data_IF_321036585211
#
_entry.id   IF_321036585211
#
_cell.length_a   1.000
_cell.length_b   1.000
_cell.length_c   1.000
_cell.angle_alpha   90.00
_cell.angle_beta   90.00
_cell.angle_gamma   90.00
#
_symmetry.space_group_name_H-M   'P 1'
#
loop_
_entity.id
_entity.type
_entity.pdbx_description
1 polymer ?
#
# COMPACT_ATOMS: atom_id res chain seq x y z
N UNK A 1 3.52 19.60 -5.78
CA UNK A 1 2.12 18.51 -5.35
C UNK A 1 1.66 18.27 -3.77
N UNK A 2 1.12 18.30 -3.02
CA UNK A 2 1.00 18.45 -1.89
C UNK A 2 0.14 17.00 -1.63
N UNK A 3 0.76 16.43 -0.73
CA UNK A 3 -0.43 14.59 -0.43
C UNK A 3 -1.63 15.41 0.22
N UNK A 4 -2.61 14.41 -0.34
CA UNK A 4 -3.74 14.08 0.65
C UNK A 4 -4.02 12.87 1.07
N UNK A 5 -4.92 12.80 2.23
CA UNK A 5 -5.06 11.48 2.59
C UNK A 5 -6.54 11.11 1.80
N UNK A 6 -6.17 9.68 2.03
CA UNK A 6 -7.49 8.91 0.79
C UNK A 6 -8.41 9.18 1.19
N UNK A 7 -9.48 8.83 0.58
CA UNK A 7 -10.86 8.89 0.66
C UNK A 7 -11.57 7.71 0.65
N UNK A 8 -12.31 6.79 1.24
CA UNK A 8 -12.71 5.56 1.04
C UNK A 8 -14.24 6.23 0.14
N UNK A 9 -13.55 4.95 -0.86
CA UNK A 9 -14.78 4.96 -2.15
C UNK A 9 -15.33 3.59 -1.96
N UNK A 10 -16.26 3.90 -1.07
CA UNK A 10 -17.49 2.54 -0.82
C UNK A 10 -18.00 2.40 -2.26
N UNK A 11 -18.26 2.94 -3.51
CA UNK A 11 -18.89 2.41 -4.35
C UNK A 11 -17.50 0.89 -4.92
N UNK A 12 -16.69 1.53 -4.96
CA UNK A 12 -15.51 0.30 -5.12
C UNK A 12 -15.87 -0.68 -4.41
N UNK A 13 -15.83 -0.60 -2.90
CA UNK A 13 -15.99 -1.90 -2.14
C UNK A 13 -17.13 -2.46 -2.23
N UNK A 14 -17.91 -2.27 -2.37
CA UNK A 14 -19.50 -2.61 -2.01
C UNK A 14 -20.46 -2.80 -3.18
N UNK A 15 -20.76 -1.73 -3.81
CA UNK A 15 -21.68 -1.64 -5.34
C UNK A 15 -20.92 -2.21 -6.45
N UNK A 16 -19.91 -1.95 -6.86
CA UNK A 16 -19.03 -2.79 -8.11
C UNK A 16 -18.80 -4.06 -7.95
N UNK A 17 -19.05 -4.68 -8.71
CA UNK A 17 -18.74 -6.85 -8.49
C UNK A 17 -17.30 -6.47 -8.66
N UNK A 18 -17.19 -7.56 -6.92
CA UNK A 18 -17.86 -8.65 -6.66
C UNK A 18 -18.83 -8.52 -5.32
N UNK A 19 -18.87 -6.87 -5.20
CA UNK A 19 -19.43 -6.28 -4.47
C UNK A 19 -19.01 -6.70 -2.57
N UNK A 20 -19.35 -6.71 -2.06
CA UNK A 20 -19.17 -7.10 -0.15
C UNK A 20 -19.58 -8.41 -0.23
N UNK A 21 -19.10 -9.60 -0.68
CA UNK A 21 -18.69 -10.82 -0.73
C UNK A 21 -17.15 -11.48 0.08
N UNK A 22 -16.31 -10.70 0.72
CA UNK A 22 -15.46 -10.49 1.45
C UNK A 22 -14.23 -11.02 0.51
N UNK A 23 -14.43 -10.61 -1.00
CA UNK A 23 -13.29 -10.60 -1.90
C UNK A 23 -12.04 -9.30 -1.27
N UNK A 24 -10.91 -9.25 -0.86
CA UNK A 24 -9.77 -8.65 -0.77
C UNK A 24 -10.04 -7.11 -1.64
N UNK A 25 -9.06 -6.34 -1.29
CA UNK A 25 -9.45 -5.05 -1.76
C UNK A 25 -8.13 -4.69 -1.53
N UNK A 26 -7.38 -4.12 -2.83
CA UNK A 26 -5.80 -3.70 -2.68
C UNK A 26 -6.10 -2.13 -3.29
N UNK A 27 -5.40 -1.38 -2.43
CA UNK A 27 -5.04 0.20 -3.01
C UNK A 27 -3.40 0.12 -3.08
N UNK A 28 -3.05 0.55 -4.78
CA UNK A 28 -1.68 0.99 -4.09
C UNK A 28 -1.61 2.66 -3.72
N UNK A 29 -0.12 2.31 -3.06
CA UNK A 29 0.53 3.71 -2.64
C UNK A 29 1.81 3.46 -3.40
N UNK A 30 1.56 4.99 -4.40
CA UNK A 30 3.25 5.50 -4.96
C UNK A 30 3.50 6.74 -4.09
N UNK A 31 4.70 5.69 -3.45
CA UNK A 31 5.51 7.02 -3.36
C UNK A 31 6.69 7.76 -3.94
N UNK A 32 6.16 8.81 -4.65
CA UNK A 32 6.81 9.70 -5.49
C UNK A 32 7.74 10.66 -5.17
N UNK A 33 9.07 10.27 -4.83
CA UNK A 33 9.74 10.94 -4.25
C UNK A 33 10.72 12.07 -4.94
N UNK A 34 11.04 12.83 -4.93
CA UNK A 34 12.20 13.93 -5.63
C UNK A 34 13.58 13.35 -5.95
N UNK A 35 13.85 12.13 -5.25
CA UNK A 35 15.17 11.37 -5.86
C UNK A 35 14.37 10.03 -5.39
N UNK A 36 14.92 9.03 -6.15
CA UNK A 36 15.05 7.47 -5.61
C UNK A 36 15.19 7.36 -4.14
N UNK A 37 16.24 7.64 -3.51
CA UNK A 37 16.25 8.00 -2.07
C UNK A 37 15.28 8.31 -1.57
N UNK A 38 15.00 9.10 -1.57
CA UNK A 38 13.64 9.54 -0.62
C UNK A 38 12.54 8.68 -0.61
N UNK A 39 12.20 8.04 -1.89
CA UNK A 39 11.16 7.18 -1.82
C UNK A 39 11.35 5.98 -1.32
N UNK A 40 12.46 5.76 -1.47
CA UNK A 40 12.88 3.70 -0.64
C UNK A 40 13.30 4.25 0.41
N UNK A 41 14.13 4.94 1.41
CA UNK A 41 14.51 4.93 2.66
C UNK A 41 12.57 5.67 3.16
N UNK A 42 12.10 6.28 2.72
CA UNK A 42 10.83 6.39 3.32
C UNK A 42 9.53 5.16 3.87
N UNK A 43 9.77 4.61 2.32
CA UNK A 43 9.34 3.08 2.39
C UNK A 43 9.44 2.14 2.90
N UNK A 44 10.77 2.21 3.38
CA UNK A 44 11.68 1.05 3.72
C UNK A 44 11.42 1.59 5.50
N UNK A 45 11.38 2.48 6.36
CA UNK A 45 11.12 3.33 7.23
C UNK A 45 9.48 3.07 7.84
N UNK A 46 8.53 3.11 6.95
CA UNK A 46 7.51 3.12 7.14
C UNK A 46 7.21 1.54 7.10
N UNK A 47 7.62 1.04 5.67
CA UNK A 47 7.25 -1.47 6.53
C UNK A 47 8.17 -1.20 7.86
N UNK A 48 9.25 -0.91 8.41
CA UNK A 48 9.77 -1.11 9.40
C UNK A 48 9.14 -1.22 10.91
N UNK A 49 8.11 0.12 10.76
CA UNK A 49 7.29 0.26 12.32
C UNK A 49 6.13 -0.87 12.07
N UNK A 50 5.60 -1.53 10.88
CA UNK A 50 4.51 -1.87 11.03
C UNK A 50 4.91 -3.32 12.03
N UNK A 51 3.85 -4.30 12.62
CA UNK A 51 4.25 -5.51 13.21
C UNK A 51 4.25 -6.14 12.10
N UNK A 52 5.47 -7.63 11.94
CA UNK A 52 5.26 -8.65 11.38
C UNK A 52 4.35 -9.77 11.95
N UNK A 53 3.77 -10.29 11.37
CA UNK A 53 3.22 -11.87 11.76
C UNK A 53 4.03 -12.57 11.85
N UNK A 54 3.65 -14.44 11.87
CA UNK A 54 4.28 -15.32 12.30
C UNK A 54 4.72 -15.93 10.59
N UNK A 55 4.15 -15.72 9.64
CA UNK A 55 4.70 -15.67 8.50
C UNK A 55 5.37 -14.14 7.57
N UNK A 56 5.98 -13.84 8.35
CA UNK A 56 6.87 -12.61 8.10
C UNK A 56 5.98 -11.40 7.51
N UNK A 57 4.43 -11.88 7.86
CA UNK A 57 3.48 -10.48 6.74
C UNK A 57 3.66 -9.22 7.06
N UNK A 58 3.83 -7.80 7.08
CA UNK A 58 3.94 -6.54 7.17
C UNK A 58 2.14 -5.99 7.36
N UNK A 59 1.49 -5.83 8.84
CA UNK A 59 -0.07 -5.38 8.72
C UNK A 59 -0.10 -4.90 9.93
N UNK A 60 -1.36 -4.64 10.50
CA UNK A 60 -2.28 -4.54 11.59
C UNK A 60 -3.71 -4.89 11.25
N UNK A 61 -4.30 -5.19 12.24
CA UNK A 61 -5.79 -4.70 12.31
C UNK A 61 -6.92 -5.40 10.70
N UNK A 62 -6.31 -6.36 10.19
CA UNK A 62 -6.54 -6.93 9.19
C UNK A 62 -6.38 -6.86 7.81
N UNK A 63 -5.39 -5.93 7.66
CA UNK A 63 -5.02 -5.77 6.24
C UNK A 63 -3.28 -5.30 6.15
N UNK A 64 -2.71 -5.70 5.31
CA UNK A 64 -0.85 -6.10 5.00
C UNK A 64 -0.38 -5.15 4.17
N UNK A 65 0.77 -4.62 4.36
CA UNK A 65 1.37 -4.02 2.96
C UNK A 65 2.61 -4.95 2.52
N UNK A 66 2.94 -4.89 1.56
CA UNK A 66 3.65 -5.50 0.52
C UNK A 66 4.39 -4.14 -0.63
N UNK A 67 5.60 -4.77 -0.66
CA UNK A 67 6.77 -4.09 -1.70
C UNK A 67 5.58 -4.34 -2.98
N UNK A 68 5.43 -4.00 -3.87
CA UNK A 68 4.84 -3.69 -5.02
C UNK A 68 4.92 -3.67 -6.57
N UNK A 69 6.02 -2.74 -6.51
CA UNK A 69 6.69 -1.96 -7.14
C UNK A 69 7.88 -0.92 -6.73
N UNK A 70 8.67 -1.06 -7.77
CA UNK A 70 9.99 0.05 -8.09
C UNK A 70 10.31 0.68 -9.17
N UNK A 71 10.71 2.27 -9.62
CA UNK A 71 10.73 2.48 -10.64
C UNK A 71 11.32 3.75 -10.46
N UNK A 72 12.29 4.50 -10.85
CA UNK A 72 13.29 5.34 -11.03
C UNK A 72 13.34 6.27 -9.51
N UNK A 73 12.08 6.91 -9.48
CA UNK A 73 12.18 7.60 -8.27
C UNK A 73 10.57 7.29 -7.27
N UNK A 74 10.10 6.10 -7.86
CA UNK A 74 8.39 5.95 -7.41
C UNK A 74 9.30 4.48 -6.58
N UNK A 75 7.95 4.08 -5.65
CA UNK A 75 8.07 3.02 -4.63
C UNK A 75 6.40 2.86 -4.89
N UNK A 76 6.24 1.58 -5.32
CA UNK A 76 4.67 1.72 -5.28
C UNK A 76 4.51 0.56 -4.10
N UNK A 77 3.31 0.30 -3.20
CA UNK A 77 3.36 -0.17 -1.96
C UNK A 77 1.87 -0.86 -2.00
N UNK A 78 1.46 -1.96 -1.70
CA UNK A 78 0.15 -2.62 -2.14
C UNK A 78 -0.54 -2.89 -0.44
N UNK A 79 -1.55 -1.61 -0.37
CA UNK A 79 -2.34 -1.86 1.19
C UNK A 79 -3.51 -2.64 0.95
N UNK A 80 -3.68 -3.91 1.37
CA UNK A 80 -4.77 -5.34 0.81
C UNK A 80 -5.33 -5.30 2.00
N UNK A 81 -6.46 -4.82 2.25
CA UNK A 81 -7.67 -5.74 3.33
C UNK A 81 -8.32 -6.88 3.14
N UNK A 82 -8.76 -7.38 3.62
CA UNK A 82 -9.13 -9.10 3.90
C UNK A 82 -10.45 -9.01 4.93
N UNK A 83 -11.27 -9.77 4.57
CA UNK A 83 -12.27 -10.20 5.52
C UNK A 83 -13.32 -9.85 5.11
N UNK A 84 -14.34 -9.53 6.24
CA UNK A 84 -15.98 -9.48 6.01
C UNK A 84 -15.54 -7.60 6.09
N UNK A 85 -15.09 -6.72 6.04
CA UNK A 85 -14.76 -5.30 6.11
C UNK A 85 -13.74 -5.00 5.76
N UNK A 86 -13.77 -4.75 4.50
CA UNK A 86 -12.40 -4.37 3.86
C UNK A 86 -12.13 -2.75 3.86
N UNK A 87 -13.38 -2.10 3.84
CA UNK A 87 -13.25 -0.51 3.99
C UNK A 87 -12.83 0.16 4.99
N UNK A 88 -12.97 -0.81 6.53
CA UNK A 88 -12.27 -0.33 7.59
C UNK A 88 -10.80 -0.63 7.51
N UNK A 89 -10.50 -2.25 7.03
CA UNK A 89 -8.75 -2.01 6.90
C UNK A 89 -8.13 -1.34 5.73
N UNK A 90 -9.15 -0.98 4.62
CA UNK A 90 -8.15 0.29 3.51
C UNK A 90 -8.34 1.53 4.55
N UNK A 91 -9.18 1.90 5.17
CA UNK A 91 -9.33 3.47 5.45
C UNK A 91 -7.76 3.20 6.85
N UNK A 92 -8.36 2.28 7.60
CA UNK A 92 -7.01 2.35 8.75
C UNK A 92 -5.36 2.07 8.15
N UNK A 93 -5.38 1.30 6.84
CA UNK A 93 -3.96 1.40 6.23
C UNK A 93 -3.55 2.37 5.91
N UNK A 94 -4.69 3.03 4.62
CA UNK A 94 -4.35 4.74 4.35
C UNK A 94 -4.02 5.78 5.45
N UNK A 95 -4.55 5.74 6.57
CA UNK A 95 -4.94 6.35 7.20
C UNK A 95 -3.31 6.34 8.19
N UNK A 96 -2.69 5.59 8.16
CA UNK A 96 -1.75 4.95 8.72
C UNK A 96 -0.40 5.40 7.96
N UNK A 97 -0.50 5.39 6.85
CA UNK A 97 0.29 5.67 5.77
C UNK A 97 0.30 7.01 5.71
N UNK A 98 -0.36 7.31 5.48
CA UNK A 98 -0.59 9.30 5.33
C UNK A 98 -0.06 9.64 6.68
N UNK A 99 -0.52 9.61 7.90
CA UNK A 99 0.37 9.96 8.99
C UNK A 99 1.80 10.12 9.05
N UNK A 100 1.99 9.03 8.54
CA UNK A 100 3.56 8.79 9.10
C UNK A 100 4.26 9.21 7.25
N UNK A 101 3.71 9.03 6.24
CA UNK A 101 4.71 9.88 5.26
C UNK A 101 4.12 11.26 4.68
N UNK A 102 2.74 11.32 5.17
CA UNK A 102 2.24 12.55 4.12
C UNK A 102 3.09 13.87 4.41
N UNK A 103 4.02 14.09 5.35
CA UNK A 103 4.18 15.25 6.21
C UNK A 103 5.99 14.99 5.52
N UNK A 104 6.49 14.35 4.60
CA UNK A 104 7.74 14.10 4.73
C UNK A 104 8.33 14.66 3.55
N UNK A 105 9.20 16.03 3.36
CA UNK A 105 9.68 16.65 2.46
C UNK A 105 10.25 16.49 1.19
N UNK A 106 9.53 16.40 0.14
CA UNK A 106 9.96 16.13 -1.12
C UNK A 106 9.49 14.46 -1.58
N UNK A 107 8.37 14.12 -0.84
CA UNK A 107 7.82 12.92 -0.83
C UNK A 107 6.07 13.22 -1.81
N UNK A 108 5.31 12.44 -2.19
CA UNK A 108 4.20 13.02 -2.89
C UNK A 108 3.22 11.36 -2.99
N UNK A 109 2.46 11.57 -2.35
CA UNK A 109 1.29 10.54 -2.11
C UNK A 109 0.68 10.28 -2.88
N UNK A 110 0.30 8.92 -3.94
CA UNK A 110 -0.81 8.93 -4.90
C UNK A 110 -1.22 7.29 -4.88
N UNK A 111 -2.57 7.57 -4.61
CA UNK A 111 -3.66 6.73 -4.51
C UNK A 111 -4.11 6.02 -5.67
N UNK A 112 -3.64 4.72 -5.87
CA UNK A 112 -4.45 3.85 -7.08
C UNK A 112 -5.56 2.53 -6.39
N UNK A 113 -6.62 2.67 -6.78
CA UNK A 113 -7.47 1.22 -6.13
C UNK A 113 -6.81 0.17 -7.52
N UNK A 114 -7.21 -1.04 -7.33
CA UNK A 114 -7.16 -2.07 -8.19
C UNK A 114 -8.18 -2.16 -8.17
N UNK A 115 -9.05 -2.88 -9.30
CA UNK A 115 -9.73 -3.62 -9.63
C UNK A 115 -9.56 -5.22 -8.60
N UNK A 116 -11.03 -4.85 -8.13
CA UNK A 116 -11.87 -6.02 -7.30
C UNK A 116 -11.75 -7.34 -8.24
N UNK A 117 -10.85 -8.49 -8.00
CA UNK A 117 -11.48 -9.83 -8.80
C UNK A 117 -11.40 -10.80 -7.72
N UNK A 118 -12.55 -12.05 -7.59
CA UNK A 118 -12.88 -13.00 -7.43
C UNK A 118 -11.36 -14.13 -7.33
N UNK A 119 -11.28 -14.87 -6.41
CA UNK A 119 -9.62 -15.68 -6.65
C UNK A 119 -8.99 -16.04 -7.10
N UNK A 120 -7.81 -15.96 -7.39
CA UNK A 120 -6.31 -16.64 -8.30
C UNK A 120 -6.30 -15.52 -9.10
N UNK A 121 -7.36 -14.89 -10.03
CA UNK A 121 -7.08 -13.79 -10.83
C UNK A 121 -6.81 -12.24 -10.74
N UNK A 122 -6.57 -12.54 -9.26
CA UNK A 122 -6.12 -11.50 -7.97
C UNK A 122 -4.80 -11.70 -8.91
N UNK A 123 -4.31 -10.37 -9.52
CA UNK A 123 -2.85 -10.32 -10.23
C UNK A 123 -2.01 -10.86 -8.89
N UNK A 124 -1.50 -12.10 -9.14
CA UNK A 124 -0.13 -12.96 -8.87
C UNK A 124 0.76 -11.98 -9.47
N UNK A 125 1.27 -11.12 -8.69
CA UNK A 125 2.87 -10.10 -9.03
C UNK A 125 3.50 -10.71 -8.18
N UNK A 126 4.95 -11.18 -8.73
CA UNK A 126 5.53 -11.61 -8.03
C UNK A 126 6.42 -10.77 -7.07
N UNK A 127 6.19 -11.03 -5.76
CA UNK A 127 6.22 -10.39 -4.77
C UNK A 127 7.72 -9.66 -4.88
N UNK A 128 8.11 -8.44 -4.65
CA UNK A 128 9.24 -7.52 -4.94
C UNK A 128 9.49 -7.97 -3.41
N UNK A 129 11.06 -8.32 -3.03
CA UNK A 129 11.06 -8.20 -1.69
C UNK A 129 11.99 -6.75 -0.92
N UNK A 130 11.58 -6.79 -0.19
CA UNK A 130 11.73 -5.42 1.02
C UNK A 130 13.74 -4.99 0.75
N UNK A 131 13.97 -5.97 0.66
CA UNK A 131 15.76 -5.81 0.15
C UNK A 131 16.48 -4.94 -0.82
N UNK A 132 14.76 -5.48 -2.45
CA UNK A 132 15.41 -4.32 -2.82
C UNK A 132 15.16 -2.36 -3.01
N UNK A 133 14.80 -2.15 -1.54
CA UNK A 133 14.66 -0.79 -1.26
C UNK A 133 15.85 -0.70 -0.81
N UNK A 134 16.67 -1.39 -0.69
CA UNK A 134 18.42 -0.83 0.17
C UNK A 134 19.07 -0.18 -1.26
N UNK A 135 19.14 1.02 -0.74
CA UNK A 135 19.80 2.09 -1.49
C UNK A 135 21.62 1.61 -1.46
N UNK A 136 22.37 1.01 -2.49
CA UNK A 136 23.85 0.58 -2.37
C UNK A 136 24.30 1.90 -2.02
N UNK A 137 25.19 2.37 -1.66
CA UNK A 137 26.19 3.83 -1.60
C UNK A 137 27.25 2.92 -3.07
N UNK A 138 27.00 4.11 -3.84
CA UNK A 138 28.67 3.53 -5.19
C UNK A 138 29.79 3.94 -4.29
#
# INVERSE_FOLDING_TARGET
MDSNPYQVDYDWLWSRPPGNDGTPATLLLHLDGKTAEIARLSAARWLSTLARDSAGIRGSGGWRADLYGLAANRVTLALTSGGEDVADGISDAADNAFAQLGAIPGLTLIWEQLPRKRGSEGIAFAPVPESALVVRPR
#
